data_IF_008078184714
#
_entry.id   IF_008078184714
#
_cell.length_a   1.000
_cell.length_b   1.000
_cell.length_c   1.000
_cell.angle_alpha   90.00
_cell.angle_beta   90.00
_cell.angle_gamma   90.00
#
_symmetry.space_group_name_H-M   'P 1'
#
loop_
_entity.id
_entity.type
_entity.pdbx_description
1 polymer ?
#
# COMPACT_ATOMS: atom_id res chain seq x y z
N UNK A 1 14.76 22.04 -28.81
CA UNK A 1 14.56 21.32 -27.64
C UNK A 1 15.12 22.34 -26.33
N UNK A 2 14.21 22.40 -25.93
CA UNK A 2 13.86 23.94 -24.72
C UNK A 2 14.78 23.08 -23.25
N UNK A 3 15.90 24.03 -23.30
CA UNK A 3 16.85 23.86 -22.01
C UNK A 3 16.00 23.26 -20.48
N UNK A 4 16.13 22.66 -20.65
CA UNK A 4 15.33 22.53 -18.81
C UNK A 4 15.62 23.18 -17.69
N UNK A 5 14.86 24.12 -17.38
CA UNK A 5 15.00 25.15 -16.54
C UNK A 5 15.80 24.24 -14.50
N UNK A 6 17.13 24.82 -14.50
CA UNK A 6 17.61 24.11 -13.50
C UNK A 6 17.53 25.15 -12.11
N UNK A 7 17.16 24.64 -10.97
CA UNK A 7 16.91 26.00 -9.88
C UNK A 7 17.64 25.34 -9.14
N UNK A 8 18.58 25.77 -7.94
CA UNK A 8 19.00 26.10 -6.87
C UNK A 8 18.11 26.11 -5.51
N UNK A 9 17.80 25.26 -5.03
CA UNK A 9 16.95 25.67 -3.57
C UNK A 9 17.37 24.88 -2.84
N UNK A 10 16.86 25.92 -1.27
CA UNK A 10 17.36 25.12 -0.31
C UNK A 10 15.56 24.62 0.61
N UNK A 11 16.09 23.34 0.90
CA UNK A 11 14.50 22.67 0.93
C UNK A 11 14.12 23.50 2.70
N UNK A 12 13.17 23.74 2.94
CA UNK A 12 12.91 24.56 3.93
C UNK A 12 11.84 22.96 5.27
N UNK A 13 11.09 22.49 4.37
CA UNK A 13 9.86 21.50 5.22
C UNK A 13 9.72 20.68 4.19
N UNK A 14 8.81 20.16 4.73
CA UNK A 14 7.91 18.65 4.19
C UNK A 14 6.57 19.31 4.10
N UNK A 15 5.86 18.65 3.38
CA UNK A 15 4.67 19.19 2.75
C UNK A 15 3.59 18.00 3.28
N UNK A 16 2.43 17.80 3.17
CA UNK A 16 1.30 16.45 3.76
C UNK A 16 1.98 15.33 2.85
N UNK A 17 2.32 15.42 1.51
CA UNK A 17 2.87 14.80 0.77
C UNK A 17 4.02 14.29 0.57
N UNK A 18 4.67 14.55 1.94
CA UNK A 18 6.41 14.22 2.51
C UNK A 18 7.15 14.75 1.46
N UNK A 19 6.38 15.79 0.72
CA UNK A 19 7.76 16.48 -0.50
C UNK A 19 8.25 17.64 0.38
N UNK A 20 9.80 17.66 -0.12
CA UNK A 20 10.65 18.91 0.38
C UNK A 20 9.86 20.12 -0.23
N UNK A 21 9.57 21.25 0.47
CA UNK A 21 8.95 22.79 -0.12
C UNK A 21 10.39 23.80 0.27
N UNK A 22 10.50 24.06 -0.95
CA UNK A 22 11.04 25.91 -0.20
C UNK A 22 10.18 26.75 -1.20
N UNK A 23 10.63 28.33 -0.81
CA UNK A 23 10.06 29.37 -1.62
C UNK A 23 11.17 30.15 -2.17
N UNK A 24 10.89 30.22 -3.55
CA UNK A 24 11.88 31.93 -3.90
C UNK A 24 10.94 32.41 -4.39
N UNK A 25 11.19 34.06 -4.77
CA UNK A 25 10.56 34.60 -5.56
C UNK A 25 9.25 34.53 -6.00
N UNK A 26 8.22 34.39 -4.63
CA UNK A 26 6.70 34.23 -4.84
C UNK A 26 6.21 33.07 -5.10
N UNK A 27 7.14 31.81 -5.28
CA UNK A 27 6.62 30.84 -6.01
C UNK A 27 6.86 29.67 -4.73
N UNK A 28 6.17 28.89 -4.39
CA UNK A 28 6.34 27.18 -3.91
C UNK A 28 7.14 26.87 -4.71
N UNK A 29 8.21 26.08 -4.62
CA UNK A 29 8.85 24.81 -4.79
C UNK A 29 8.62 23.55 -4.24
N UNK A 30 8.55 22.70 -4.73
CA UNK A 30 7.61 20.71 -4.28
C UNK A 30 8.92 20.43 -4.97
N UNK A 31 9.46 19.27 -3.98
CA UNK A 31 10.74 18.18 -4.22
C UNK A 31 10.57 16.78 -3.82
N UNK A 32 9.98 16.69 -4.34
CA UNK A 32 10.08 14.63 -3.70
C UNK A 32 11.30 13.92 -3.33
N UNK A 33 11.45 13.41 -2.57
CA UNK A 33 12.52 12.17 -2.04
C UNK A 33 13.87 13.69 -1.33
N UNK A 34 13.19 14.71 -0.76
CA UNK A 34 14.34 15.75 0.03
C UNK A 34 14.01 15.39 1.23
N UNK A 35 14.84 16.56 2.28
CA UNK A 35 14.73 16.56 3.78
C UNK A 35 15.04 17.73 3.88
N UNK A 36 14.60 18.45 4.39
CA UNK A 36 14.81 19.87 5.57
C UNK A 36 15.88 19.89 5.68
N UNK A 37 16.26 21.19 5.32
CA UNK A 37 17.83 21.79 5.28
C UNK A 37 18.99 20.99 4.21
N UNK A 38 18.25 20.53 3.51
CA UNK A 38 19.03 20.23 2.26
C UNK A 38 18.94 21.42 1.10
N UNK A 39 20.11 21.30 0.61
CA UNK A 39 20.26 21.98 -0.88
C UNK A 39 20.80 21.46 -1.79
N UNK A 40 20.03 21.86 -2.83
CA UNK A 40 19.61 21.17 -3.94
C UNK A 40 18.90 21.23 -5.39
N UNK A 41 20.19 20.91 -6.96
CA UNK A 41 19.66 21.43 -8.13
C UNK A 41 18.71 20.72 -8.37
N UNK A 42 17.69 21.32 -8.70
CA UNK A 42 16.20 20.30 -9.08
C UNK A 42 16.00 21.27 -10.84
N UNK A 43 16.00 19.95 -11.58
CA UNK A 43 14.94 20.65 -12.45
C UNK A 43 13.33 20.28 -12.82
N UNK A 44 13.12 21.76 -12.95
CA UNK A 44 11.33 22.21 -13.22
C UNK A 44 11.07 21.14 -13.99
N UNK A 45 10.46 20.13 -14.01
CA UNK A 45 8.94 19.22 -14.30
C UNK A 45 7.64 19.95 -15.07
N UNK A 46 7.25 20.60 -14.38
CA UNK A 46 5.88 21.35 -14.24
C UNK A 46 5.31 22.63 -13.72
N UNK A 47 4.70 23.43 -13.97
CA UNK A 47 4.17 24.54 -13.24
C UNK A 47 2.96 24.18 -13.12
N UNK A 48 2.47 24.18 -11.42
CA UNK A 48 0.75 24.04 -11.30
C UNK A 48 0.19 25.48 -10.56
N UNK A 49 -0.21 26.50 -11.01
CA UNK A 49 -0.61 27.47 -10.09
C UNK A 49 0.73 28.09 -9.62
N UNK A 50 0.63 29.09 -8.85
CA UNK A 50 1.87 28.88 -7.88
C UNK A 50 2.72 28.18 -7.83
N UNK A 51 2.38 26.71 -7.75
CA UNK A 51 3.83 25.75 -7.66
C UNK A 51 4.44 25.25 -8.49
N UNK A 52 5.69 24.64 -8.17
CA UNK A 52 6.84 24.46 -9.51
C UNK A 52 7.21 23.47 -8.99
N UNK A 53 6.57 22.37 -9.77
CA UNK A 53 7.22 21.26 -9.44
C UNK A 53 8.42 20.18 -9.98
N UNK A 54 9.22 19.86 -9.43
CA UNK A 54 10.83 19.88 -9.15
C UNK A 54 11.19 17.90 -9.69
N UNK A 55 12.18 17.64 -9.89
CA UNK A 55 13.38 16.31 -10.15
C UNK A 55 14.20 17.56 -9.30
N UNK A 56 14.94 16.38 -8.21
CA UNK A 56 16.38 16.25 -7.75
C UNK A 56 17.14 15.96 -8.94
N UNK A 57 18.28 16.69 -9.47
CA UNK A 57 19.14 16.66 -10.33
C UNK A 57 20.54 16.44 -9.09
N UNK A 58 20.96 16.86 -8.20
CA UNK A 58 21.88 16.52 -7.69
C UNK A 58 21.77 17.33 -6.22
N UNK A 59 21.96 16.95 -5.03
CA UNK A 59 22.50 17.29 -3.76
C UNK A 59 23.45 18.05 -3.18
N UNK A 60 23.27 19.05 -3.03
CA UNK A 60 24.56 19.96 -2.90
C UNK A 60 25.19 19.51 -1.34
N UNK A 61 24.01 19.94 -0.52
CA UNK A 61 24.42 19.39 1.00
C UNK A 61 23.13 18.77 1.16
N UNK A 62 23.71 17.60 1.72
CA UNK A 62 22.93 16.55 2.41
C UNK A 62 22.15 17.32 3.88
N UNK A 63 21.18 16.55 4.58
CA UNK A 63 20.76 16.53 5.65
C UNK A 63 21.46 15.71 6.24
N UNK A 64 21.94 16.32 7.74
CA UNK A 64 22.30 15.21 8.57
C UNK A 64 21.51 13.87 9.27
N UNK A 65 20.21 14.33 8.97
CA UNK A 65 19.48 13.29 8.64
C UNK A 65 19.40 12.31 7.43
N UNK A 66 19.84 12.35 6.62
CA UNK A 66 19.69 11.37 5.27
C UNK A 66 20.72 10.51 5.22
N UNK A 67 20.36 9.18 4.97
CA UNK A 67 20.67 7.69 4.93
C UNK A 67 20.46 7.34 3.51
N UNK A 68 21.61 6.18 2.62
CA UNK A 68 21.31 6.04 1.86
C UNK A 68 20.35 5.19 1.51
N UNK A 69 18.90 4.90 0.78
CA UNK A 69 18.20 4.21 0.42
C UNK A 69 18.71 2.60 0.36
N UNK A 70 18.21 1.93 1.27
CA UNK A 70 18.59 0.26 1.41
C UNK A 70 18.36 -0.32 0.28
N UNK A 71 16.35 0.34 -0.36
CA UNK A 71 16.10 -0.62 -1.52
C UNK A 71 16.53 0.26 -3.08
N UNK A 72 17.48 -0.50 -3.86
CA UNK A 72 17.59 -0.18 -5.38
C UNK A 72 16.47 0.10 -6.08
N UNK A 73 15.33 0.42 -6.03
CA UNK A 73 14.52 0.54 -6.73
C UNK A 73 13.66 2.42 -5.92
N UNK A 74 14.05 2.74 -5.37
CA UNK A 74 13.50 3.82 -4.75
C UNK A 74 13.47 5.29 -5.35
N UNK A 75 14.55 5.02 -6.19
CA UNK A 75 14.58 6.54 -7.29
C UNK A 75 12.98 6.64 -8.16
N UNK A 76 12.66 5.28 -8.11
CA UNK A 76 12.09 4.88 -9.63
C UNK A 76 10.91 4.32 -8.73
N UNK A 77 10.84 3.47 -8.00
CA UNK A 77 9.11 2.80 -7.52
C UNK A 77 8.34 4.04 -6.57
N UNK A 78 7.16 3.79 -7.01
CA UNK A 78 6.54 5.12 -6.05
C UNK A 78 5.74 4.40 -5.30
N UNK A 79 5.97 3.05 -4.56
CA UNK A 79 6.00 2.71 -3.21
C UNK A 79 6.36 3.06 -1.67
N UNK A 80 7.59 3.97 -2.00
CA UNK A 80 8.12 4.37 -0.79
C UNK A 80 8.54 5.92 -1.00
N UNK A 81 7.95 6.80 -0.08
CA UNK A 81 8.43 8.04 0.47
C UNK A 81 9.75 8.00 1.02
N UNK A 82 10.13 8.01 2.31
CA UNK A 82 10.75 8.18 3.01
C UNK A 82 12.37 7.52 3.47
N UNK A 83 12.36 6.61 2.62
CA UNK A 83 13.62 5.17 2.91
C UNK A 83 15.25 6.11 3.20
N UNK A 84 14.63 7.41 2.40
CA UNK A 84 16.04 8.27 2.32
C UNK A 84 16.61 8.78 3.59
N UNK A 85 15.96 8.21 4.76
CA UNK A 85 16.03 8.72 6.74
C UNK A 85 15.52 7.44 7.05
N UNK A 86 16.41 7.62 8.25
CA UNK A 86 16.30 6.55 9.02
C UNK A 86 14.78 6.03 9.72
N UNK A 87 14.41 5.02 10.13
CA UNK A 87 13.05 4.34 10.78
C UNK A 87 12.72 5.78 12.12
N UNK A 88 13.58 6.11 12.75
CA UNK A 88 13.11 6.52 13.87
C UNK A 88 12.52 8.37 13.24
N UNK A 89 13.67 8.80 11.89
CA UNK A 89 12.80 10.02 11.67
C UNK A 89 12.21 9.85 10.88
N UNK A 90 11.57 8.66 10.06
CA UNK A 90 10.47 8.79 9.57
C UNK A 90 9.01 8.80 10.48
N UNK A 91 9.00 8.23 11.86
CA UNK A 91 8.31 8.44 13.10
C UNK A 91 8.25 10.15 13.31
N UNK A 92 9.16 10.84 13.76
CA UNK A 92 9.86 11.98 13.69
C UNK A 92 8.50 13.03 13.02
N UNK A 93 9.28 12.77 11.42
CA UNK A 93 8.33 13.58 10.19
C UNK A 93 6.41 13.32 10.36
N UNK A 94 6.26 12.04 10.83
CA UNK A 94 4.87 11.35 10.43
C UNK A 94 3.97 12.02 11.88
N UNK A 95 4.80 12.09 13.25
CA UNK A 95 4.95 12.66 14.28
C UNK A 95 4.42 14.46 14.14
N UNK A 96 5.70 14.68 13.58
CA UNK A 96 5.08 16.62 13.42
C UNK A 96 3.93 16.93 12.29
N UNK A 97 3.57 15.82 11.52
CA UNK A 97 2.86 16.05 10.25
C UNK A 97 1.54 16.13 11.14
N UNK A 98 1.21 14.97 12.01
CA UNK A 98 0.43 14.97 12.45
C UNK A 98 -0.51 16.02 13.39
N UNK A 99 0.98 16.42 14.07
CA UNK A 99 0.41 17.85 14.91
C UNK A 99 0.08 18.76 14.78
N UNK A 100 0.48 19.11 13.24
CA UNK A 100 0.47 20.38 12.77
C UNK A 100 -1.16 20.39 11.89
N UNK A 101 -1.38 18.81 11.68
CA UNK A 101 -3.38 19.14 11.01
C UNK A 101 -3.91 19.50 12.50
N UNK A 102 -3.87 18.71 13.51
CA UNK A 102 -4.37 18.71 14.75
C UNK A 102 -4.72 19.53 15.10
N UNK A 103 -3.31 20.35 15.04
CA UNK A 103 -2.86 21.65 16.23
C UNK A 103 -3.89 22.72 15.35
N UNK A 104 -4.29 22.98 13.84
CA UNK A 104 -5.06 23.61 13.09
C UNK A 104 -6.35 23.43 13.28
N UNK A 105 -6.96 21.77 14.48
CA UNK A 105 -8.51 22.28 14.29
C UNK A 105 -8.47 22.03 15.74
N UNK A 106 -7.46 22.81 16.11
CA UNK A 106 -7.65 23.65 18.15
C UNK A 106 -7.04 22.23 18.90
N UNK A 107 -6.66 21.06 18.46
CA UNK A 107 -6.04 19.65 19.26
C UNK A 107 -4.18 20.44 19.50
N UNK A 108 -4.13 19.88 20.94
CA UNK A 108 -2.70 19.88 21.28
C UNK A 108 -1.99 18.58 21.70
N UNK A 109 -3.29 17.63 22.04
CA UNK A 109 -2.54 16.37 22.83
C UNK A 109 -2.13 15.35 21.34
N UNK A 110 -1.30 15.04 21.02
CA UNK A 110 -1.16 14.10 20.57
C UNK A 110 0.30 13.67 20.29
N UNK A 111 -0.07 12.23 20.34
CA UNK A 111 0.91 11.43 20.97
C UNK A 111 1.76 10.91 19.74
N UNK A 112 3.51 10.60 19.78
CA UNK A 112 4.24 10.49 18.78
C UNK A 112 3.54 9.02 17.55
N UNK A 113 3.66 8.66 17.10
CA UNK A 113 3.85 7.99 15.97
C UNK A 113 4.43 6.68 16.20
N UNK A 114 3.46 5.31 15.78
CA UNK A 114 4.29 4.43 16.53
C UNK A 114 4.73 3.54 15.12
N UNK A 115 5.67 2.55 15.23
CA UNK A 115 6.38 1.88 14.05
C UNK A 115 7.30 0.77 14.69
N UNK A 116 6.89 -0.36 13.95
CA UNK A 116 8.04 -1.41 14.52
C UNK A 116 8.83 -1.27 13.07
N UNK A 117 9.30 -2.77 12.40
CA UNK A 117 10.00 -3.04 11.29
C UNK A 117 9.80 -2.53 9.95
N UNK A 118 10.25 -1.66 9.35
CA UNK A 118 9.97 -1.67 8.09
C UNK A 118 10.19 -2.87 7.03
N UNK A 119 10.79 -3.84 7.31
CA UNK A 119 10.64 -5.23 6.46
C UNK A 119 9.88 -6.39 6.94
N UNK A 120 9.36 -6.64 5.52
CA UNK A 120 8.04 -7.73 5.74
C UNK A 120 6.93 -7.11 6.01
N UNK A 121 6.80 -6.14 6.80
CA UNK A 121 5.32 -5.10 7.95
C UNK A 121 4.36 -4.97 6.63
N UNK A 122 4.19 -5.44 5.28
CA UNK A 122 3.08 -5.59 5.08
C UNK A 122 2.25 -6.88 4.52
N UNK A 123 1.30 -7.11 4.72
CA UNK A 123 0.42 -8.52 4.36
C UNK A 123 -0.35 -8.01 2.93
N UNK A 124 -0.06 -7.00 2.18
CA UNK A 124 -0.84 -7.23 0.77
C UNK A 124 0.13 -6.24 0.54
N UNK A 125 0.30 -7.03 -1.37
CA UNK A 125 0.79 -6.67 -2.12
C UNK A 125 -0.23 -5.83 -3.58
N UNK A 126 0.05 -5.01 -4.35
CA UNK A 126 -0.81 -4.99 -5.76
C UNK A 126 0.55 -4.72 -6.95
N UNK A 127 0.60 -5.76 -7.62
CA UNK A 127 1.49 -5.95 -8.33
C UNK A 127 1.13 -5.47 -9.91
N UNK A 128 1.97 -4.99 -10.91
CA UNK A 128 1.14 -4.41 -12.04
C UNK A 128 2.53 -4.81 -13.33
N UNK A 129 1.73 -5.15 -14.19
CA UNK A 129 2.98 -5.99 -14.77
C UNK A 129 3.19 -5.17 -16.29
N UNK A 130 4.19 -5.25 -17.02
CA UNK A 130 4.47 -4.74 -18.29
C UNK A 130 5.09 -5.73 -18.89
N UNK A 131 5.63 -5.12 -20.78
CA UNK A 131 6.25 -5.68 -21.26
C UNK A 131 7.22 -4.30 -21.83
N UNK A 132 8.44 -4.96 -21.56
CA UNK A 132 10.32 -4.21 -21.50
C UNK A 132 10.93 -5.25 -22.39
N UNK A 133 10.72 -4.41 -24.18
CA UNK A 133 11.74 -5.44 -25.12
C UNK A 133 11.36 -6.85 -25.50
N UNK A 134 10.09 -7.18 -24.96
CA UNK A 134 9.49 -8.53 -25.13
C UNK A 134 9.57 -9.35 -23.80
N UNK A 135 10.09 -9.06 -22.77
CA UNK A 135 10.18 -9.30 -21.17
C UNK A 135 9.01 -8.74 -20.68
N UNK A 136 8.22 -9.51 -19.69
CA UNK A 136 7.13 -9.40 -18.73
C UNK A 136 7.88 -9.16 -17.53
N UNK A 137 7.56 -7.51 -16.97
CA UNK A 137 7.98 -7.12 -16.21
C UNK A 137 6.81 -6.60 -15.37
N UNK A 138 6.99 -7.07 -13.94
CA UNK A 138 6.13 -7.25 -13.04
C UNK A 138 6.68 -6.41 -11.50
N UNK A 139 6.25 -5.50 -11.12
CA UNK A 139 6.59 -4.58 -9.48
C UNK A 139 5.40 -3.59 -9.68
N UNK A 140 5.89 -2.39 -9.53
CA UNK A 140 4.92 -1.06 -9.27
C UNK A 140 5.14 -0.17 -10.11
N UNK A 141 3.80 0.90 -10.06
CA UNK A 141 4.59 2.05 -11.19
C UNK A 141 5.26 2.86 -10.38
N UNK A 142 5.84 3.57 -11.56
CA UNK A 142 7.13 4.78 -11.21
C UNK A 142 6.03 5.91 -10.39
N UNK A 143 6.88 6.57 -9.79
CA UNK A 143 6.33 7.38 -8.46
C UNK A 143 5.47 8.74 -9.83
N UNK A 144 5.66 8.96 -10.59
CA UNK A 144 5.39 10.25 -11.68
C UNK A 144 4.69 9.65 -12.58
N UNK A 145 5.09 8.48 -13.14
CA UNK A 145 4.17 7.84 -14.72
C UNK A 145 3.18 6.48 -13.84
N UNK A 146 3.02 6.21 -14.98
CA UNK A 146 1.77 4.62 -15.06
C UNK A 146 3.13 3.75 -15.67
N UNK A 147 4.66 3.92 -15.73
CA UNK A 147 5.30 3.01 -16.48
C UNK A 147 5.84 1.81 -15.12
N UNK A 148 6.00 0.66 -15.28
CA UNK A 148 6.45 -0.67 -14.80
C UNK A 148 7.82 -0.24 -14.65
N UNK A 149 7.86 -0.22 -12.96
CA UNK A 149 9.46 -0.61 -12.44
C UNK A 149 9.49 -1.82 -12.19
N UNK A 150 10.24 -2.86 -12.66
CA UNK A 150 10.58 -3.93 -12.34
C UNK A 150 11.55 -4.53 -11.30
N UNK A 151 10.30 -4.78 -10.00
CA UNK A 151 10.70 -4.82 -8.74
C UNK A 151 10.97 -6.06 -8.69
N UNK A 152 11.86 -7.06 -8.58
CA UNK A 152 12.08 -8.49 -8.33
C UNK A 152 11.90 -8.68 -6.62
N UNK A 153 12.27 -7.37 -5.41
CA UNK A 153 12.33 -7.85 -4.28
C UNK A 153 11.86 -6.58 -3.71
N UNK A 154 10.91 -6.34 -2.66
CA UNK A 154 10.57 -5.62 -2.04
C UNK A 154 10.64 -5.60 -0.63
N UNK A 155 11.48 -4.37 0.25
CA UNK A 155 11.51 -4.86 1.18
C UNK A 155 10.42 -4.69 2.43
N UNK A 156 9.74 -3.66 1.70
CA UNK A 156 7.99 -3.67 2.65
C UNK A 156 7.24 -5.50 2.98
N UNK A 157 7.20 -6.00 1.74
CA UNK A 157 6.89 -6.96 1.73
C UNK A 157 7.42 -8.23 1.99
N UNK A 158 9.02 -8.30 1.72
CA UNK A 158 9.99 -9.30 2.35
C UNK A 158 9.68 -10.56 0.96
N UNK A 159 10.56 -11.43 1.22
CA UNK A 159 10.19 -13.07 0.67
C UNK A 159 9.12 -13.32 -0.14
N UNK A 160 7.83 -13.46 0.79
CA UNK A 160 6.93 -14.06 0.27
C UNK A 160 6.53 -12.80 -1.14
N UNK A 161 6.92 -11.96 -1.33
CA UNK A 161 6.63 -11.19 -2.75
C UNK A 161 7.38 -11.78 -3.61
N UNK A 162 8.34 -11.73 -3.66
CA UNK A 162 9.85 -12.43 -4.46
C UNK A 162 8.64 -13.89 -5.08
N UNK A 163 8.60 -15.08 -4.13
CA UNK A 163 7.99 -15.92 -4.20
C UNK A 163 7.01 -16.03 -5.03
N UNK A 164 5.49 -15.11 -4.77
CA UNK A 164 4.97 -14.61 -5.63
C UNK A 164 4.61 -14.24 -6.78
N UNK A 165 5.72 -13.11 -7.09
CA UNK A 165 6.25 -12.33 -8.68
C UNK A 165 6.77 -13.61 -9.32
N UNK A 166 7.51 -14.70 -8.99
CA UNK A 166 8.10 -15.42 -9.53
C UNK A 166 6.41 -16.52 -10.14
N UNK A 167 5.76 -16.93 -9.34
CA UNK A 167 4.89 -18.12 -9.83
C UNK A 167 4.18 -17.04 -10.61
N UNK A 168 3.73 -16.05 -10.76
CA UNK A 168 2.42 -14.86 -11.72
C UNK A 168 3.29 -15.06 -12.72
N UNK A 169 4.88 -14.67 -13.37
CA UNK A 169 5.63 -14.44 -14.32
C UNK A 169 5.57 -15.78 -14.88
N UNK A 170 6.02 -16.50 -14.03
CA UNK A 170 5.87 -18.34 -14.64
C UNK A 170 4.36 -18.81 -15.58
N UNK A 171 3.41 -18.45 -14.61
CA UNK A 171 1.94 -18.44 -14.93
C UNK A 171 1.71 -17.78 -16.50
N UNK A 172 1.99 -16.44 -16.44
CA UNK A 172 1.49 -15.44 -17.55
C UNK A 172 2.28 -16.14 -18.88
N UNK A 173 3.57 -16.87 -18.33
CA UNK A 173 4.37 -17.43 -19.37
C UNK A 173 3.60 -18.60 -19.86
N UNK A 174 3.52 -19.78 -19.37
CA UNK A 174 2.83 -21.04 -19.37
C UNK A 174 1.11 -20.90 -20.33
N UNK A 175 0.34 -20.38 -19.57
CA UNK A 175 -0.59 -19.13 -20.07
C UNK A 175 -0.73 -18.68 -21.44
N UNK A 176 0.59 -18.15 -21.40
CA UNK A 176 0.17 -16.54 -22.66
C UNK A 176 -0.92 -15.90 -22.49
N UNK A 177 -0.54 -15.50 -21.51
CA UNK A 177 -1.77 -14.01 -20.40
C UNK A 177 -1.10 -13.01 -21.07
N UNK A 178 -2.16 -12.52 -22.02
CA UNK A 178 -1.38 -11.24 -22.29
C UNK A 178 -1.92 -10.12 -21.47
N UNK A 179 -0.46 -8.90 -21.18
CA UNK A 179 -0.53 -8.09 -20.32
C UNK A 179 -1.34 -6.91 -20.85
N UNK A 180 -2.01 -6.47 -20.24
CA UNK A 180 -2.82 -4.75 -20.62
C UNK A 180 -2.07 -3.66 -20.47
N UNK A 181 -2.09 -3.45 -21.45
CA UNK A 181 -1.80 -1.89 -21.98
C UNK A 181 -2.54 -1.09 -21.93
N UNK A 182 -2.67 0.23 -20.93
CA UNK A 182 -3.09 1.32 -20.44
C UNK A 182 -3.38 2.65 -21.89
N UNK A 183 -2.15 2.22 -22.71
CA UNK A 183 -2.60 3.20 -24.14
C UNK A 183 -3.32 2.74 -25.22
N UNK A 184 -3.05 1.41 -25.33
CA UNK A 184 -3.67 0.92 -26.43
C UNK A 184 -5.34 -0.05 -26.21
N UNK A 185 -5.17 -0.12 -24.85
CA UNK A 185 -6.56 -0.28 -23.95
C UNK A 185 -6.62 -2.51 -24.17
N UNK A 186 -5.35 -3.01 -25.14
CA UNK A 186 -4.87 -4.11 -25.81
C UNK A 186 -4.52 -5.21 -24.64
N UNK A 187 -4.91 -6.36 -24.31
CA UNK A 187 -4.48 -7.26 -23.39
C UNK A 187 -5.63 -7.73 -22.01
N UNK A 188 -5.38 -8.59 -21.91
CA UNK A 188 -6.25 -9.16 -20.30
C UNK A 188 -6.06 -8.97 -19.17
N UNK A 189 -4.72 -8.90 -18.64
CA UNK A 189 -4.29 -8.88 -17.60
C UNK A 189 -3.87 -7.95 -16.93
N UNK A 190 -4.46 -7.02 -16.34
CA UNK A 190 -4.37 -5.76 -15.52
C UNK A 190 -3.24 -5.62 -14.38
N UNK A 191 -3.80 -6.11 -13.43
CA UNK A 191 -3.13 -6.69 -12.12
C UNK A 191 -3.05 -7.57 -11.41
N UNK A 192 -2.27 -8.12 -10.10
CA UNK A 192 -2.35 -9.46 -9.33
C UNK A 192 -2.99 -8.66 -8.13
N UNK A 193 -3.98 -9.04 -7.16
CA UNK A 193 -3.61 -8.19 -6.02
C UNK A 193 -4.02 -9.53 -4.99
N UNK A 194 -2.34 -9.85 -3.94
CA UNK A 194 -2.49 -10.49 -3.28
C UNK A 194 -2.27 -9.91 -1.74
N UNK A 195 -2.44 -10.94 -0.72
CA UNK A 195 -2.80 -10.99 0.85
C UNK A 195 -2.59 -12.18 1.12
N UNK A 196 -1.59 -12.42 2.10
CA UNK A 196 -1.18 -12.97 3.10
C UNK A 196 -1.11 -12.88 4.03
N UNK A 197 -1.77 -14.01 5.10
CA UNK A 197 -2.12 -13.94 6.32
C UNK A 197 -1.81 -15.50 6.67
N UNK A 198 -1.10 -15.37 7.80
CA UNK A 198 -0.52 -16.68 8.50
C UNK A 198 0.61 -17.38 7.13
N UNK A 199 -0.39 -18.73 7.13
CA UNK A 199 0.18 -19.45 6.33
C UNK A 199 -0.11 -19.72 4.81
N UNK A 200 -0.94 -18.63 4.69
CA UNK A 200 -2.14 -18.36 3.04
C UNK A 200 -1.71 -17.47 2.44
N UNK A 201 -2.63 -17.51 1.68
CA UNK A 201 -2.63 -16.71 0.53
C UNK A 201 -4.14 -16.24 -0.64
N UNK A 202 -4.21 -15.21 -0.50
CA UNK A 202 -5.30 -15.09 -1.75
C UNK A 202 -4.94 -14.31 -2.59
N UNK A 203 -5.47 -14.50 -3.60
CA UNK A 203 -4.63 -13.74 -5.40
C UNK A 203 -6.08 -13.55 -5.97
N UNK A 204 -5.90 -12.53 -6.23
CA UNK A 204 -7.21 -12.20 -7.04
C UNK A 204 -6.20 -11.69 -8.74
N UNK A 205 -6.78 -12.04 -9.63
CA UNK A 205 -6.22 -11.34 -10.58
C UNK A 205 -7.06 -10.76 -11.42
N UNK A 206 -6.60 -9.24 -11.86
CA UNK A 206 -7.83 -8.04 -12.45
C UNK A 206 -7.32 -8.71 -13.51
N UNK A 207 -8.46 -8.68 -14.05
CA UNK A 207 -8.44 -8.85 -15.79
C UNK A 207 -9.77 -8.00 -16.69
N UNK A 208 -9.65 -7.43 -17.88
CA UNK A 208 -10.31 -6.91 -18.74
C UNK A 208 -11.77 -7.76 -19.14
N UNK A 209 -11.33 -8.94 -19.38
CA UNK A 209 -12.50 -9.82 -19.43
C UNK A 209 -12.19 -11.28 -18.84
N UNK A 210 -13.24 -12.35 -18.74
CA UNK A 210 -12.91 -13.48 -18.16
C UNK A 210 -12.68 -14.09 -19.27
N UNK A 211 -11.37 -15.11 -18.88
CA UNK A 211 -10.89 -15.84 -20.38
C UNK A 211 -10.61 -17.61 -19.35
N UNK A 212 -10.56 -18.77 -20.38
CA UNK A 212 -10.57 -19.78 -19.47
C UNK A 212 -9.04 -19.99 -19.15
N UNK A 213 -8.10 -19.63 -18.55
CA UNK A 213 -7.15 -20.17 -18.59
C UNK A 213 -6.93 -21.39 -17.60
N UNK A 214 -5.50 -22.59 -17.56
CA UNK A 214 -5.56 -23.63 -16.88
C UNK A 214 -5.30 -22.62 -15.34
N UNK A 215 -5.85 -22.70 -14.62
CA UNK A 215 -5.27 -22.25 -12.76
C UNK A 215 -4.67 -23.44 -12.22
N UNK A 216 -5.05 -24.69 -12.59
CA UNK A 216 -4.57 -25.50 -11.61
C UNK A 216 -2.59 -25.60 -11.44
N UNK A 217 -2.41 -25.46 -12.27
CA UNK A 217 -0.77 -25.28 -12.47
C UNK A 217 -0.62 -24.20 -10.99
N UNK A 218 -1.10 -22.86 -11.34
CA UNK A 218 -0.88 -21.58 -10.62
C UNK A 218 -1.61 -22.40 -8.82
N UNK A 219 -2.15 -22.33 -8.27
CA UNK A 219 -2.98 -23.02 -7.39
C UNK A 219 -1.94 -23.75 -6.58
N UNK A 220 -1.89 -24.78 -7.17
CA UNK A 220 -0.42 -25.80 -7.05
C UNK A 220 0.84 -25.50 -6.63
N UNK A 221 1.17 -24.36 -7.15
CA UNK A 221 2.30 -23.40 -6.73
C UNK A 221 1.68 -22.59 -5.58
N UNK A 222 1.15 -21.80 -5.62
CA UNK A 222 0.47 -20.88 -4.12
C UNK A 222 0.18 -21.76 -2.91
N UNK A 223 0.02 -23.08 -3.19
CA UNK A 223 -0.64 -24.02 -1.68
C UNK A 223 1.35 -24.70 -1.69
N UNK A 224 2.07 -25.04 -2.56
CA UNK A 224 3.21 -25.61 -2.36
C UNK A 224 3.77 -24.61 -1.52
N UNK A 225 3.70 -22.79 -1.88
CA UNK A 225 4.94 -21.88 -1.34
C UNK A 225 4.24 -21.20 0.18
N UNK A 226 2.65 -21.56 -0.01
CA UNK A 226 2.09 -20.69 0.86
C UNK A 226 1.17 -21.46 2.03
N UNK A 227 1.24 -22.99 1.73
CA UNK A 227 0.22 -23.60 2.42
C UNK A 227 -1.14 -23.83 1.45
N UNK A 228 -2.45 -22.65 2.61
CA UNK A 228 -3.48 -22.88 1.58
C UNK A 228 -3.46 -21.43 0.67
N UNK A 229 -4.05 -21.66 -0.32
CA UNK A 229 -4.12 -20.67 -1.45
C UNK A 229 -6.24 -20.40 -1.48
N UNK A 230 -6.11 -18.97 -2.15
CA UNK A 230 -7.43 -18.63 -2.78
C UNK A 230 -7.17 -18.17 -4.29
N UNK A 231 -7.53 -18.24 -5.27
CA UNK A 231 -7.35 -17.78 -6.58
C UNK A 231 -8.69 -17.36 -7.17
N UNK A 232 -8.97 -15.92 -7.28
CA UNK A 232 -10.12 -15.41 -7.97
C UNK A 232 -9.65 -14.42 -9.13
N UNK A 233 -11.04 -13.91 -9.75
CA UNK A 233 -10.26 -13.18 -10.88
C UNK A 233 -11.54 -12.29 -10.69
N UNK A 234 -11.22 -11.17 -10.51
CA UNK A 234 -11.74 -9.71 -10.53
C UNK A 234 -12.27 -9.74 -12.40
N UNK A 235 -13.44 -9.11 -12.64
CA UNK A 235 -13.84 -8.41 -14.25
C UNK A 235 -13.85 -7.48 -13.83
N UNK A 236 -12.66 -6.24 -14.16
CA UNK A 236 -12.87 -4.96 -14.65
C UNK A 236 -11.75 -4.52 -15.39
N UNK A 237 -13.27 -4.06 -16.25
CA UNK A 237 -13.11 -2.99 -18.03
C UNK A 237 -13.43 -1.47 -17.60
N UNK A 238 -13.34 -1.42 -16.43
CA UNK A 238 -13.81 0.20 -16.09
C UNK A 238 -12.36 1.28 -16.65
N UNK A 239 -12.48 2.29 -17.09
CA UNK A 239 -11.99 3.66 -17.52
C UNK A 239 -11.81 4.39 -15.82
N UNK A 240 -11.74 3.74 -14.75
CA UNK A 240 -11.53 4.34 -13.59
C UNK A 240 -10.18 3.80 -12.87
N UNK A 241 -9.97 5.00 -12.12
CA UNK A 241 -8.73 4.68 -11.13
C UNK A 241 -8.93 3.16 -9.67
N UNK A 242 -9.90 2.63 -9.94
CA UNK A 242 -10.75 1.46 -9.29
C UNK A 242 -10.15 0.28 -9.45
N UNK A 243 -9.58 0.04 -8.52
CA UNK A 243 -8.15 -1.53 -8.85
C UNK A 243 -9.20 -2.70 -9.38
N UNK A 244 -10.22 -2.72 -8.41
CA UNK A 244 -11.76 -3.84 -8.46
C UNK A 244 -13.04 -3.24 -9.20
N UNK A 245 -13.72 -3.78 -9.65
CA UNK A 245 -15.25 -4.13 -10.13
C UNK A 245 -16.04 -4.88 -8.76
N UNK A 246 -17.53 -4.93 -8.96
CA UNK A 246 -17.84 -5.38 -8.16
C UNK A 246 -18.04 -7.19 -7.89
N UNK A 247 -17.29 -7.76 -9.12
CA UNK A 247 -17.47 -8.93 -10.21
C UNK A 247 -16.30 -9.48 -9.76
N UNK A 248 -16.33 -10.77 -8.36
CA UNK A 248 -15.39 -11.30 -8.09
C UNK A 248 -15.88 -12.65 -8.36
N UNK A 249 -14.92 -13.51 -9.42
CA UNK A 249 -14.89 -14.97 -9.56
C UNK A 249 -14.60 -16.08 -8.25
N UNK A 250 -14.65 -16.83 -7.95
CA UNK A 250 -13.75 -17.97 -7.13
C UNK A 250 -13.73 -18.99 -8.33
N UNK A 251 -12.03 -19.08 -8.48
CA UNK A 251 -11.72 -20.15 -9.69
C UNK A 251 -11.45 -21.29 -8.65
N UNK A 252 -10.30 -21.44 -8.03
CA UNK A 252 -10.21 -22.56 -7.30
C UNK A 252 -9.37 -22.34 -5.62
N UNK A 253 -9.19 -23.14 -5.12
CA UNK A 253 -8.56 -22.82 -3.29
C UNK A 253 -9.75 -22.66 -2.71
N UNK A 254 -9.62 -22.42 -1.67
CA UNK A 254 -10.01 -21.99 -0.59
C UNK A 254 -11.33 -21.06 -1.11
N UNK A 255 -11.92 -20.24 -0.33
CA UNK A 255 -13.18 -19.47 -0.80
C UNK A 255 -12.93 -17.91 0.30
N UNK A 256 -12.25 -17.70 1.50
CA UNK A 256 -11.99 -17.05 2.21
C UNK A 256 -10.30 -17.46 2.74
N UNK A 257 -9.83 -16.32 3.21
CA UNK A 257 -8.54 -16.73 4.19
C UNK A 257 -8.82 -16.42 5.93
N UNK A 258 -8.84 -17.92 6.19
CA UNK A 258 -8.56 -17.79 8.05
C UNK A 258 -7.11 -16.74 8.44
N UNK A 259 -7.57 -15.86 9.68
CA UNK A 259 -6.88 -15.97 10.71
C UNK A 259 -7.17 -15.79 11.89
N UNK A 260 -6.11 -15.02 12.51
CA UNK A 260 -6.47 -14.60 14.19
C UNK A 260 -5.53 -13.17 14.31
N UNK A 261 -6.38 -12.75 15.31
CA UNK A 261 -6.15 -11.39 15.98
C UNK A 261 -6.63 -11.05 17.30
N UNK A 262 -5.22 -11.04 17.93
CA UNK A 262 -6.03 -11.02 19.26
C UNK A 262 -6.75 -11.83 20.16
N UNK A 263 -6.76 -12.97 20.01
CA UNK A 263 -7.57 -14.19 19.84
C UNK A 263 -8.89 -14.12 19.32
N UNK A 264 -8.97 -13.23 18.24
CA UNK A 264 -10.24 -13.60 17.99
C UNK A 264 -9.83 -13.77 16.42
N UNK A 265 -10.43 -15.15 16.05
CA UNK A 265 -10.49 -16.06 14.66
C UNK A 265 -11.48 -15.17 13.60
N UNK A 266 -11.07 -15.22 12.79
CA UNK A 266 -11.54 -14.24 11.44
C UNK A 266 -11.79 -14.82 10.03
N UNK A 267 -12.66 -14.28 8.92
CA UNK A 267 -12.86 -14.98 7.92
C UNK A 267 -12.40 -13.77 6.98
N UNK A 268 -11.57 -13.91 5.87
CA UNK A 268 -11.81 -12.84 4.93
C UNK A 268 -11.57 -13.28 3.71
N UNK A 269 -13.01 -12.24 3.00
CA UNK A 269 -13.30 -12.56 1.77
C UNK A 269 -12.15 -11.43 0.49
N UNK A 270 -12.17 -11.72 -0.20
CA UNK A 270 -11.59 -10.79 -1.70
C UNK A 270 -11.39 -9.63 -1.20
N UNK A 271 -12.51 -8.78 -1.42
CA UNK A 271 -13.00 -7.67 -1.22
C UNK A 271 -13.06 -6.84 0.18
N UNK A 272 -13.08 -7.65 1.12
CA UNK A 272 -13.49 -6.94 2.44
C UNK A 272 -11.68 -6.42 2.68
N UNK A 273 -11.83 -5.22 3.57
CA UNK A 273 -10.17 -4.34 3.96
C UNK A 273 -10.13 -5.20 5.32
N UNK A 274 -8.84 -5.04 5.25
CA UNK A 274 -7.69 -5.92 6.42
C UNK A 274 -7.05 -4.50 6.61
N UNK A 275 -6.38 -4.70 7.41
CA UNK A 275 -4.90 -3.94 7.95
C UNK A 275 -3.65 -4.32 7.00
N UNK A 276 -3.09 -3.49 6.90
CA UNK A 276 -1.72 -4.23 5.87
C UNK A 276 -0.76 -4.21 6.65
N UNK A 277 -0.66 -4.05 8.10
CA UNK A 277 0.57 -4.12 9.31
C UNK A 277 -0.27 -4.61 9.88
N UNK A 278 0.10 -5.96 10.42
CA UNK A 278 -0.51 -6.77 11.53
C UNK A 278 -0.05 -6.30 12.85
N UNK A 279 1.34 -6.16 12.73
CA UNK A 279 1.78 -5.46 14.29
C UNK A 279 1.15 -4.12 14.73
N UNK A 280 1.15 -3.43 13.64
CA UNK A 280 0.42 -2.00 14.20
C UNK A 280 -1.11 -2.25 14.22
N UNK A 281 -1.86 -2.65 13.21
CA UNK A 281 -3.30 -3.21 13.30
C UNK A 281 -3.37 -4.02 15.06
N UNK A 282 -2.43 -4.77 15.68
CA UNK A 282 -2.49 -5.17 17.47
C UNK A 282 -2.42 -3.99 18.14
N UNK A 283 -1.51 -3.44 17.88
CA UNK A 283 -1.14 -2.31 18.41
C UNK A 283 -2.45 -1.18 18.48
N UNK A 284 -2.90 -0.32 17.35
CA UNK A 284 -4.37 0.56 17.36
C UNK A 284 -5.55 -0.57 18.18
N UNK A 285 -5.52 -1.74 17.97
CA UNK A 285 -6.72 -2.24 18.85
C UNK A 285 -6.66 -2.74 19.94
N UNK A 286 -5.65 -2.99 20.57
CA UNK A 286 -5.25 -2.74 22.10
C UNK A 286 -5.33 -1.69 22.73
N UNK A 287 -4.91 -0.42 22.28
CA UNK A 287 -4.69 1.12 22.85
C UNK A 287 -6.19 1.30 22.75
N UNK A 288 -7.04 0.85 21.75
CA UNK A 288 -8.64 1.40 21.41
C UNK A 288 -9.25 1.00 22.55
N UNK A 289 -8.61 -0.63 22.93
CA UNK A 289 -9.63 -1.22 23.89
C UNK A 289 -8.91 -0.45 25.26
N UNK A 290 -8.03 -0.51 25.17
CA UNK A 290 -7.57 0.35 26.87
C UNK A 290 -8.00 1.39 27.03
N UNK A 291 -8.52 2.52 26.27
CA UNK A 291 -9.18 3.47 26.57
C UNK A 291 -10.69 3.58 26.65
N UNK A 292 -11.47 2.41 25.83
CA UNK A 292 -12.22 2.30 25.92
C UNK A 292 -12.95 1.18 27.61
N UNK A 293 -12.00 0.76 28.10
CA UNK A 293 -11.61 0.32 29.57
C UNK A 293 -11.88 1.39 30.62
N UNK A 294 -10.88 2.36 30.40
CA UNK A 294 -10.84 3.70 30.88
C UNK A 294 -11.85 4.29 30.83
N UNK A 295 -12.56 4.42 29.95
CA UNK A 295 -14.07 5.52 29.72
C UNK A 295 -14.79 5.21 30.86
N UNK A 296 -15.45 3.75 31.92
CA UNK A 296 -16.42 3.74 32.51
C UNK A 296 -17.58 3.06 31.87
N UNK A 297 -17.53 2.73 30.18
CA UNK A 297 -19.08 2.54 29.77
C UNK A 297 -19.08 0.60 29.61
N UNK A 298 -20.53 0.64 29.35
CA UNK A 298 -20.62 -1.16 29.10
C UNK A 298 -21.10 -0.93 27.60
N UNK A 299 -21.19 0.08 27.00
CA UNK A 299 -21.38 -0.10 25.54
C UNK A 299 -20.78 0.57 24.47
N UNK A 300 -20.37 0.32 23.05
CA UNK A 300 -19.56 0.74 22.02
C UNK A 300 -20.49 0.58 20.74
N UNK A 301 -20.34 1.74 20.16
CA UNK A 301 -20.97 1.90 18.83
C UNK A 301 -19.45 1.51 17.92
N UNK A 302 -19.27 0.25 17.02
CA UNK A 302 -18.27 0.24 16.00
C UNK A 302 -18.35 0.59 14.65
N UNK A 303 -17.95 2.08 14.69
CA UNK A 303 -18.46 2.52 12.75
C UNK A 303 -17.59 1.89 11.98
N UNK A 304 -18.18 1.61 10.77
CA UNK A 304 -17.10 1.19 9.88
C UNK A 304 -16.31 -0.18 10.30
N UNK A 305 -16.62 -1.04 11.25
CA UNK A 305 -16.51 -2.13 11.68
C UNK A 305 -15.93 -3.09 10.85
N UNK A 306 -16.24 -3.53 9.61
CA UNK A 306 -14.98 -4.32 8.79
C UNK A 306 -15.17 -5.19 8.67
N UNK A 307 -15.05 -6.46 8.83
CA UNK A 307 -15.22 -7.88 9.57
C UNK A 307 -15.24 -8.28 10.28
N UNK A 308 -15.24 -7.34 11.45
CA UNK A 308 -15.78 -6.84 13.49
C UNK A 308 -14.84 -7.82 14.24
N UNK A 309 -13.19 -7.49 13.90
CA UNK A 309 -12.54 -7.81 14.91
C UNK A 309 -12.66 -7.22 15.70
N UNK A 310 -12.55 -5.40 15.69
CA UNK A 310 -12.67 -4.39 17.06
C UNK A 310 -13.95 -4.96 17.57
N UNK A 311 -14.99 -5.17 17.03
CA UNK A 311 -16.51 -5.34 17.69
C UNK A 311 -16.38 -6.52 18.18
N UNK A 312 -15.81 -7.59 17.67
CA UNK A 312 -15.68 -8.75 19.13
C UNK A 312 -14.79 -8.77 19.84
N UNK A 313 -13.49 -8.14 19.65
CA UNK A 313 -12.64 -7.97 20.54
C UNK A 313 -13.10 -7.33 21.86
N UNK A 314 -14.03 -5.78 21.64
CA UNK A 314 -14.73 -5.56 22.64
C UNK A 314 -15.84 -6.14 23.43
N UNK A 315 -16.59 -6.90 22.50
CA UNK A 315 -17.66 -8.15 23.00
C UNK A 315 -16.93 -9.31 23.94
N UNK A 316 -15.47 -9.52 23.77
CA UNK A 316 -15.06 -10.64 24.31
C UNK A 316 -14.49 -10.15 25.70
N UNK A 317 -14.37 -8.41 25.75
CA UNK A 317 -13.65 -8.31 26.53
C UNK A 317 -15.30 -7.10 27.73
N UNK A 318 -16.88 -7.43 27.60
CA UNK A 318 -17.88 -7.82 28.77
C UNK A 318 -18.09 -6.43 27.54
N UNK A 319 -17.76 -5.66 27.08
CA UNK A 319 -18.85 -4.80 26.22
C UNK A 319 -20.25 -4.99 25.36
N UNK A 320 -21.33 -4.59 25.61
CA UNK A 320 -21.98 -4.53 24.52
C UNK A 320 -21.56 -3.40 23.22
N UNK A 321 -21.74 -4.32 22.34
CA UNK A 321 -21.42 -4.02 20.63
C UNK A 321 -22.68 -3.59 20.02
N UNK A 322 -22.44 -2.35 19.13
CA UNK A 322 -23.64 -2.48 18.04
C UNK A 322 -22.54 -1.98 17.07
N UNK A 323 -22.60 -2.71 15.59
CA UNK A 323 -21.44 -2.85 14.78
C UNK A 323 -22.23 -2.84 13.49
N UNK A 324 -21.61 -1.68 12.67
CA UNK A 324 -22.26 -1.01 11.61
C UNK A 324 -21.08 -0.92 10.50
N UNK A 325 -21.55 -1.37 9.33
CA UNK A 325 -20.87 -1.97 7.98
C UNK A 325 -21.31 -1.53 6.66
N UNK A 326 -21.02 -1.63 5.98
CA UNK A 326 -22.02 -1.18 4.59
C UNK A 326 -21.69 -2.34 3.48
N UNK A 327 -20.25 -3.03 3.42
CA UNK A 327 -19.87 -3.80 2.60
C UNK A 327 -20.17 -4.98 3.05
N UNK A 328 -21.29 -5.61 2.01
CA UNK A 328 -21.74 -6.81 2.46
C UNK A 328 -20.66 -8.06 2.61
N UNK A 329 -20.39 -8.72 1.95
CA UNK A 329 -19.02 -9.36 2.01
C UNK A 329 -18.26 -9.17 3.30
N UNK A 330 -18.24 -8.22 4.01
CA UNK A 330 -17.41 -8.05 5.54
C UNK A 330 -18.64 -7.90 6.43
N UNK A 331 -19.37 -7.65 6.12
CA UNK A 331 -20.60 -8.26 7.22
C UNK A 331 -20.82 -9.61 7.34
N UNK A 332 -20.73 -10.44 6.45
CA UNK A 332 -20.93 -11.84 5.81
C UNK A 332 -19.69 -12.40 6.86
N UNK A 333 -18.91 -11.54 6.80
CA UNK A 333 -17.04 -12.28 7.44
C UNK A 333 -17.29 -11.80 8.78
N UNK A 334 -17.88 -10.75 9.79
CA UNK A 334 -18.53 -10.20 11.00
C UNK A 334 -18.94 -11.16 11.52
N UNK A 335 -20.29 -12.03 10.63
CA UNK A 335 -21.23 -13.21 11.25
C UNK A 335 -21.07 -14.55 11.55
N UNK A 336 -19.53 -14.68 11.14
CA UNK A 336 -18.57 -16.20 11.37
C UNK A 336 -17.63 -15.68 12.71
N UNK A 337 -17.85 -15.09 13.58
CA UNK A 337 -17.03 -14.72 14.37
C UNK A 337 -17.43 -14.92 15.67
#
# INVERSE_FOLDING_TARGET
MKTAEIVKIKIEKLDDDLCGVAFRGGKKYVVAKTLPDEEVLCEVKRKSGTAVICDVKEILEKSGKRVEPRCKYFDKCGGCNLLHTTHRNQLEIKTALIRRRFAALGFSAVSDAVGFSEDGSRNKTHIVFGNSKGQITAGFFNADTHEVVDVEKCLLHGEWYETLRRILIDFIKKESVSIYNPRTRAGVLRFAVARKIGGAIMLTLVMTKRVDYDFSWLLKSLEKSFGEAAVYVNVNNEKTNAVFSDEFIHIAGKRTLSGEMLGIKFELSPNSFYQVNDEIAKTIYEKVLSEIKSGGGNRVVDLFSGIGITSALFAKNGFAVDSVEIVKSAVENAKTI
#
